data_IF_703590271440
#
_entry.id   IF_703590271440
#
_cell.length_a   1.000
_cell.length_b   1.000
_cell.length_c   1.000
_cell.angle_alpha   90.00
_cell.angle_beta   90.00
_cell.angle_gamma   90.00
#
_symmetry.space_group_name_H-M   'P 1'
#
loop_
_entity.id
_entity.type
_entity.pdbx_description
1 polymer ?
#
# COMPACT_ATOMS: atom_id res chain seq x y z
N UNK A 1 -25.96 -20.90 -33.40
CA UNK A 1 -25.68 -20.70 -31.53
C UNK A 1 -26.14 -19.34 -31.18
N UNK A 2 -27.31 -19.18 -30.27
CA UNK A 2 -26.92 -17.64 -29.56
C UNK A 2 -25.92 -17.93 -28.98
N UNK A 3 -25.30 -16.57 -28.56
CA UNK A 3 -24.33 -16.22 -27.38
C UNK A 3 -25.60 -16.57 -25.91
N UNK A 4 -24.46 -17.38 -25.02
CA UNK A 4 -24.69 -17.32 -23.75
C UNK A 4 -25.31 -16.41 -22.79
N UNK A 5 -26.29 -16.18 -22.27
CA UNK A 5 -26.84 -14.98 -21.43
C UNK A 5 -26.27 -15.08 -20.15
N UNK A 6 -25.68 -16.10 -19.67
CA UNK A 6 -24.78 -16.14 -18.45
C UNK A 6 -23.56 -15.39 -18.84
N UNK A 7 -23.68 -14.21 -17.65
CA UNK A 7 -22.38 -13.34 -17.19
C UNK A 7 -21.43 -14.53 -17.29
N UNK A 8 -20.20 -14.33 -18.15
CA UNK A 8 -18.96 -14.56 -17.58
C UNK A 8 -18.16 -14.39 -16.34
N UNK A 9 -17.63 -15.73 -16.03
CA UNK A 9 -17.61 -15.89 -14.44
C UNK A 9 -16.62 -14.04 -14.46
N UNK A 10 -16.77 -13.18 -13.41
CA UNK A 10 -16.25 -11.96 -12.76
C UNK A 10 -16.02 -12.04 -11.70
N UNK A 11 -14.43 -11.21 -11.17
CA UNK A 11 -14.07 -10.85 -9.94
C UNK A 11 -13.98 -9.70 -9.59
N UNK A 12 -15.01 -9.21 -8.36
CA UNK A 12 -15.08 -8.14 -8.18
C UNK A 12 -13.99 -7.20 -7.05
N UNK A 13 -12.82 -6.74 -7.68
CA UNK A 13 -11.96 -5.94 -6.91
C UNK A 13 -12.31 -4.86 -6.53
N UNK A 14 -12.11 -4.65 -4.58
CA UNK A 14 -11.88 -3.34 -3.91
C UNK A 14 -11.00 -2.80 -3.78
N UNK A 15 -10.26 -1.55 -4.63
CA UNK A 15 -9.39 -1.10 -5.07
C UNK A 15 -9.58 0.60 -3.81
N UNK A 16 -8.94 0.69 -2.90
CA UNK A 16 -9.13 2.25 -2.00
C UNK A 16 -8.75 3.24 -2.24
N UNK A 17 -7.02 2.73 -2.75
CA UNK A 17 -6.36 3.89 -3.08
C UNK A 17 -4.97 3.50 -4.12
N UNK A 18 -4.44 4.40 -4.50
CA UNK A 18 -3.74 4.27 -5.52
C UNK A 18 -1.73 3.84 -5.10
N UNK A 19 -1.83 3.82 -3.42
CA UNK A 19 -0.52 3.53 -2.79
C UNK A 19 -0.63 3.18 -1.09
N UNK A 20 -0.48 2.44 -0.72
CA UNK A 20 -0.54 2.39 1.20
C UNK A 20 0.42 3.45 1.26
N UNK A 21 -0.56 4.33 2.82
CA UNK A 21 -0.08 5.21 2.98
C UNK A 21 -0.57 6.67 2.54
N UNK A 22 -1.41 6.52 1.33
CA UNK A 22 -1.84 7.64 0.93
C UNK A 22 -3.00 8.02 1.37
N UNK A 23 -3.46 7.06 2.04
CA UNK A 23 -5.20 7.66 2.47
C UNK A 23 -6.06 7.31 2.05
N UNK A 24 -7.27 7.44 2.74
CA UNK A 24 -9.00 6.86 2.18
C UNK A 24 -9.90 7.19 3.42
N UNK A 25 -11.04 7.67 2.75
CA UNK A 25 -11.93 8.23 3.84
C UNK A 25 -12.79 6.44 4.23
N UNK A 26 -12.67 6.38 5.65
CA UNK A 26 -13.19 5.08 6.24
C UNK A 26 -14.21 4.37 5.14
N UNK A 27 -15.32 5.77 4.91
CA UNK A 27 -16.75 5.68 4.24
C UNK A 27 -16.45 5.03 2.58
N UNK A 28 -15.33 5.25 1.98
CA UNK A 28 -15.00 4.67 1.00
C UNK A 28 -14.67 2.65 1.09
N UNK A 29 -14.07 2.84 2.56
CA UNK A 29 -14.03 1.13 2.09
C UNK A 29 -15.42 0.32 2.69
N UNK A 30 -16.64 0.92 3.85
CA UNK A 30 -17.77 0.80 3.72
C UNK A 30 -18.54 1.00 2.41
N UNK A 31 -19.07 1.59 1.83
CA UNK A 31 -19.65 1.68 0.78
C UNK A 31 -18.49 0.83 -0.45
N UNK A 32 -17.44 0.21 -0.95
CA UNK A 32 -17.43 -0.58 -1.34
C UNK A 32 -17.42 -2.06 -0.84
N UNK A 33 -17.71 -2.21 0.24
CA UNK A 33 -17.96 -3.52 0.87
C UNK A 33 -19.76 -3.89 0.50
N UNK A 34 -20.12 -2.66 0.40
CA UNK A 34 -22.08 -2.69 0.07
C UNK A 34 -22.11 -3.20 -1.28
N UNK A 35 -20.91 -3.29 -2.51
CA UNK A 35 -20.70 -3.94 -3.84
C UNK A 35 -20.35 -5.17 -3.82
N UNK A 36 -20.13 -6.23 -2.43
CA UNK A 36 -19.75 -7.05 -2.30
C UNK A 36 -18.71 -7.94 -3.34
N UNK A 37 -17.29 -7.05 -3.23
CA UNK A 37 -16.34 -7.79 -3.57
C UNK A 37 -15.50 -8.21 -3.30
N UNK A 38 -15.37 -9.76 -4.26
CA UNK A 38 -14.52 -10.82 -3.89
C UNK A 38 -13.28 -10.80 -3.33
N UNK A 39 -12.66 -9.56 -3.39
CA UNK A 39 -11.07 -9.28 -2.49
C UNK A 39 -11.11 -7.71 -2.49
N UNK A 40 -10.46 -7.87 -1.49
CA UNK A 40 -9.81 -6.00 -1.30
C UNK A 40 -7.84 -6.49 -1.85
N UNK A 41 -7.78 -5.56 -3.15
CA UNK A 41 -6.17 -4.73 -3.19
C UNK A 41 -5.83 -3.98 -3.12
N UNK A 42 -4.51 -3.66 -2.21
CA UNK A 42 -3.75 -2.26 -2.48
C UNK A 42 -2.30 -2.62 -3.03
N UNK A 43 -1.95 -1.38 -3.58
CA UNK A 43 -1.09 -1.24 -4.29
C UNK A 43 0.19 -0.74 -3.01
N UNK A 44 1.31 -1.66 -3.14
CA UNK A 44 2.82 -0.93 -2.04
C UNK A 44 3.45 0.04 -2.62
N UNK A 45 2.92 0.21 -3.95
CA UNK A 45 3.73 1.74 -4.68
C UNK A 45 5.35 1.65 -4.55
N UNK A 46 6.18 2.84 -4.94
CA UNK A 46 7.28 3.12 -4.94
C UNK A 46 7.04 3.81 -3.11
N UNK A 47 8.81 3.66 -2.72
CA UNK A 47 9.14 4.53 -1.71
C UNK A 47 10.03 5.85 -2.23
N UNK A 48 10.73 5.46 -2.54
CA UNK A 48 11.63 5.94 -3.53
C UNK A 48 11.26 7.03 -4.52
N UNK A 49 10.31 8.18 -5.00
CA UNK A 49 9.91 8.50 -5.98
C UNK A 49 10.12 9.85 -6.00
N UNK A 50 11.58 9.42 -6.68
CA UNK A 50 12.19 10.72 -7.11
C UNK A 50 13.85 10.40 -6.25
N UNK A 51 14.72 11.36 -6.76
CA UNK A 51 16.10 12.00 -7.11
C UNK A 51 16.19 12.41 -5.02
N UNK A 52 15.25 13.12 -4.30
CA UNK A 52 14.68 13.21 -2.56
C UNK A 52 14.94 11.88 -2.08
N UNK A 53 14.05 11.25 -2.50
CA UNK A 53 13.66 9.76 -1.51
C UNK A 53 14.54 8.39 -1.81
N UNK A 54 14.83 9.20 -2.99
CA UNK A 54 16.18 7.89 -3.54
C UNK A 54 17.45 8.24 -2.70
N UNK A 55 17.84 9.74 -2.53
CA UNK A 55 18.75 10.28 -1.73
C UNK A 55 19.31 10.14 -0.75
N UNK A 56 17.85 10.74 -0.24
CA UNK A 56 17.84 10.62 1.55
C UNK A 56 17.20 9.25 2.67
N UNK A 57 17.39 7.85 1.56
CA UNK A 57 16.93 6.99 2.27
C UNK A 57 15.96 6.81 2.96
N UNK A 58 14.97 7.72 2.74
CA UNK A 58 13.53 7.86 3.43
C UNK A 58 12.25 7.72 2.40
N UNK A 59 11.78 7.07 2.84
CA UNK A 59 10.38 6.51 2.23
C UNK A 59 9.53 7.44 1.82
N UNK A 60 8.68 7.67 1.30
CA UNK A 60 7.46 8.64 0.30
C UNK A 60 6.53 8.34 1.51
N UNK A 61 5.70 7.54 2.13
CA UNK A 61 4.76 7.61 3.18
C UNK A 61 5.32 7.03 4.47
N UNK A 62 5.06 7.58 5.77
CA UNK A 62 4.97 7.30 6.63
C UNK A 62 4.91 5.87 6.96
N UNK A 63 5.17 5.20 8.26
CA UNK A 63 4.90 4.04 8.35
C UNK A 63 3.60 4.06 9.59
N UNK A 64 3.32 5.09 9.80
CA UNK A 64 2.32 5.45 10.31
C UNK A 64 0.84 5.76 9.70
N UNK A 65 1.05 6.05 8.37
CA UNK A 65 -0.05 5.73 7.57
C UNK A 65 -0.19 4.73 6.78
N UNK A 66 0.58 4.14 6.41
CA UNK A 66 0.94 2.49 6.14
C UNK A 66 -0.14 1.59 6.64
N UNK A 67 0.59 1.79 8.34
CA UNK A 67 0.02 0.99 9.43
C UNK A 67 -1.39 1.14 9.50
N UNK A 68 -2.33 2.71 9.19
CA UNK A 68 -3.02 3.36 9.50
C UNK A 68 -3.71 2.00 8.33
N UNK A 69 -3.71 2.44 7.06
CA UNK A 69 -4.12 2.10 5.79
C UNK A 69 -4.44 0.30 5.99
N UNK A 70 -3.25 -0.40 6.31
CA UNK A 70 -3.62 -1.63 6.68
C UNK A 70 -4.30 -2.09 7.72
N UNK A 71 -4.53 -1.59 8.82
CA UNK A 71 -5.24 -1.88 10.38
C UNK A 71 -6.98 -2.06 9.50
N UNK A 72 -7.68 -0.77 8.71
CA UNK A 72 -8.71 -1.01 8.12
C UNK A 72 -8.69 -1.66 6.95
N UNK A 73 -7.56 -1.66 5.81
CA UNK A 73 -8.12 -3.05 5.06
C UNK A 73 -8.26 -4.52 5.74
N UNK A 74 -7.36 -4.42 6.55
CA UNK A 74 -7.24 -5.67 7.52
C UNK A 74 -8.48 -6.17 8.24
N UNK A 75 -9.45 -4.96 8.75
CA UNK A 75 -10.27 -5.35 9.19
C UNK A 75 -11.27 -5.52 8.51
N UNK A 76 -11.96 -4.67 7.32
CA UNK A 76 -12.83 -4.98 6.54
C UNK A 76 -12.80 -5.80 6.05
N UNK A 77 -11.34 -6.75 5.50
CA UNK A 77 -11.34 -7.72 4.87
C UNK A 77 -11.55 -8.88 6.07
N UNK A 78 -11.03 -9.00 6.97
CA UNK A 78 -11.81 -10.05 8.22
C UNK A 78 -13.51 -9.83 8.30
N UNK A 79 -13.67 -8.64 8.35
CA UNK A 79 -15.78 -8.53 8.56
C UNK A 79 -15.67 -9.17 7.83
N UNK A 80 -15.75 -8.99 5.96
CA UNK A 80 -16.26 -9.45 5.04
C UNK A 80 -15.97 -10.66 4.98
N UNK A 81 -15.03 -11.15 5.31
CA UNK A 81 -14.60 -13.08 5.33
C UNK A 81 -14.28 -13.01 3.75
N UNK A 82 -13.27 -12.15 3.45
CA UNK A 82 -12.75 -11.89 1.72
C UNK A 82 -11.44 -11.26 1.88
N UNK A 83 -10.45 -11.82 0.93
CA UNK A 83 -9.07 -11.89 1.10
C UNK A 83 -8.65 -10.44 0.91
N UNK A 84 -7.71 -10.13 1.57
CA UNK A 84 -6.70 -9.11 1.65
C UNK A 84 -5.58 -8.99 0.91
N UNK A 85 -5.20 -8.71 -0.05
CA UNK A 85 -4.29 -8.90 -1.28
C UNK A 85 -2.96 -6.86 -1.22
N UNK A 86 -1.89 -7.28 -0.77
CA UNK A 86 -1.11 -6.13 -0.75
C UNK A 86 0.12 -6.37 -1.92
N UNK A 87 0.72 -6.18 -3.05
CA UNK A 87 1.24 -6.04 -3.78
C UNK A 87 2.98 -5.55 -2.60
N UNK A 88 3.75 -5.89 -2.84
CA UNK A 88 5.25 -5.84 -1.45
C UNK A 88 5.45 -4.16 -2.56
N UNK A 89 5.96 -3.23 -1.69
CA UNK A 89 6.66 -1.75 -1.79
C UNK A 89 8.19 -2.22 -1.76
N UNK A 90 8.73 -1.05 -3.42
CA UNK A 90 10.49 -1.27 -3.53
C UNK A 90 10.85 -0.72 -1.95
N UNK A 91 11.44 -1.41 -1.94
CA UNK A 91 12.66 -0.45 -0.51
C UNK A 91 13.19 0.87 -1.07
N UNK A 92 13.05 1.81 -0.11
CA UNK A 92 13.69 3.13 0.31
C UNK A 92 15.38 2.63 -0.13
N UNK A 93 16.26 3.73 -0.67
CA UNK A 93 17.54 3.69 -0.65
C UNK A 93 18.38 3.49 0.68
N UNK A 94 19.05 2.90 0.95
CA UNK A 94 19.63 2.75 2.30
C UNK A 94 20.33 4.01 2.99
N UNK A 95 19.86 4.41 3.88
CA UNK A 95 20.57 5.89 4.69
C UNK A 95 21.80 5.45 4.66
N UNK A 96 22.29 6.85 4.10
CA UNK A 96 23.70 6.79 3.96
C UNK A 96 24.37 6.56 5.51
N UNK A 97 25.49 5.58 5.12
CA UNK A 97 25.88 5.87 6.14
C UNK A 97 26.78 6.83 6.93
N UNK A 98 26.68 7.75 7.87
CA UNK A 98 27.44 8.52 8.27
C UNK A 98 29.08 7.83 8.96
N UNK A 99 30.09 7.81 7.74
CA UNK A 99 31.20 7.54 8.49
C UNK A 99 31.37 8.69 9.15
N UNK A 100 32.00 7.99 10.47
CA UNK A 100 32.55 9.22 11.44
C UNK A 100 33.73 9.81 11.27
N UNK A 101 33.33 11.05 11.13
CA UNK A 101 34.65 12.05 10.67
C UNK A 101 36.07 11.18 11.24
N UNK A 102 37.25 11.14 10.56
CA UNK A 102 38.47 10.55 11.11
C UNK A 102 39.04 11.47 12.23
N UNK A 103 38.85 11.10 13.32
CA UNK A 103 39.22 11.37 14.56
C UNK A 103 40.52 12.62 14.47
N UNK A 104 40.67 13.84 14.93
CA UNK A 104 41.80 14.58 14.41
C UNK A 104 42.95 14.25 15.63
N UNK A 105 43.87 14.28 15.14
CA UNK A 105 45.25 13.48 16.17
C UNK A 105 45.80 14.57 16.95
N UNK A 106 45.07 15.04 18.37
CA UNK A 106 45.38 15.26 19.59
C UNK A 106 47.27 15.74 20.01
N UNK A 107 47.70 16.30 19.59
CA UNK A 107 49.05 16.85 19.93
C UNK A 107 49.80 16.23 20.83
#
# INVERSE_FOLDING_TARGET
MPPSTDPAPQVRVLSPTGMLGAGFAPETIEYGLTLNPDVIAVDGGSTDSGPYYLGAGVAKTTAAAVRRDLDILLRAAAGAGIPCWSAPAAPAAPTPVSTGSPGSPRA
#
